data_IF_986606674696
#
_entry.id   IF_986606674696
#
_cell.length_a   1.000
_cell.length_b   1.000
_cell.length_c   1.000
_cell.angle_alpha   90.00
_cell.angle_beta   90.00
_cell.angle_gamma   90.00
#
_symmetry.space_group_name_H-M   'P 1'
#
loop_
_entity.id
_entity.type
_entity.pdbx_description
1 polymer ?
#
# COMPACT_ATOMS: atom_id res chain seq x y z
N UNK A 1 -22.95 -24.19 -33.25
CA UNK A 1 -22.82 -22.05 -33.57
C UNK A 1 -22.83 -21.58 -32.51
N UNK A 2 -21.75 -21.15 -32.06
CA UNK A 2 -21.48 -19.83 -31.18
C UNK A 2 -22.03 -20.00 -29.95
N UNK A 3 -21.31 -20.38 -28.54
CA UNK A 3 -21.01 -19.92 -27.54
C UNK A 3 -20.70 -18.92 -27.27
N UNK A 4 -21.71 -17.40 -27.55
CA UNK A 4 -21.08 -16.58 -26.72
C UNK A 4 -21.29 -16.01 -25.26
N UNK A 5 -20.09 -16.88 -24.79
CA UNK A 5 -19.90 -16.81 -23.26
C UNK A 5 -18.80 -15.82 -23.26
N UNK A 6 -19.25 -15.12 -22.63
CA UNK A 6 -18.29 -13.83 -21.38
C UNK A 6 -17.23 -13.22 -22.38
N UNK A 7 -17.08 -12.84 -23.16
CA UNK A 7 -16.09 -12.01 -23.63
C UNK A 7 -15.54 -10.20 -23.18
N UNK A 8 -15.52 -10.45 -21.57
CA UNK A 8 -15.55 -9.47 -21.08
C UNK A 8 -14.89 -10.09 -19.15
N UNK A 9 -13.54 -10.47 -19.70
CA UNK A 9 -12.99 -11.05 -18.31
C UNK A 9 -12.38 -9.39 -18.47
N UNK A 10 -12.57 -8.59 -18.09
CA UNK A 10 -11.97 -7.29 -17.30
C UNK A 10 -10.73 -7.68 -16.41
N UNK A 11 -9.58 -7.70 -16.85
CA UNK A 11 -8.88 -8.30 -15.32
C UNK A 11 -8.97 -7.16 -14.04
N UNK A 12 -9.88 -7.57 -12.92
CA UNK A 12 -9.70 -6.76 -12.28
C UNK A 12 -8.42 -5.60 -12.10
N UNK A 13 -9.12 -4.45 -12.07
CA UNK A 13 -8.21 -3.24 -12.42
C UNK A 13 -6.77 -3.51 -11.59
N UNK A 14 -5.96 -4.03 -12.39
CA UNK A 14 -4.71 -3.86 -11.50
C UNK A 14 -4.80 -2.38 -10.84
N UNK A 15 -5.11 -2.81 -9.34
CA UNK A 15 -4.67 -1.84 -8.64
C UNK A 15 -3.49 -1.49 -8.77
N UNK A 16 -3.25 -0.18 -9.78
CA UNK A 16 -2.12 1.13 -9.55
C UNK A 16 -1.73 1.10 -8.32
N UNK A 17 -0.20 0.48 -8.02
CA UNK A 17 0.13 0.95 -7.02
C UNK A 17 0.85 2.00 -6.89
N UNK A 18 0.36 3.07 -7.03
CA UNK A 18 0.95 4.37 -6.70
C UNK A 18 -0.35 5.76 -6.60
N UNK A 19 -1.18 5.69 -5.55
CA UNK A 19 -1.10 6.62 -5.37
C UNK A 19 -0.16 7.52 -4.53
N UNK A 20 0.66 7.78 -5.93
CA UNK A 20 2.35 8.85 -5.88
C UNK A 20 1.51 10.42 -5.48
N UNK A 21 0.65 10.39 -4.28
CA UNK A 21 0.56 11.85 -3.80
C UNK A 21 1.96 12.04 -3.33
N UNK A 22 2.49 13.33 -4.28
CA UNK A 22 3.76 13.47 -4.01
C UNK A 22 4.07 14.15 -2.91
N UNK A 23 3.88 13.81 -1.49
CA UNK A 23 4.59 14.15 0.01
C UNK A 23 4.11 13.18 0.95
N UNK A 24 3.56 12.04 0.66
CA UNK A 24 3.61 10.74 1.35
C UNK A 24 4.98 9.84 1.25
N UNK A 25 5.55 9.59 2.04
CA UNK A 25 6.73 8.61 2.26
C UNK A 25 6.21 7.03 1.73
N UNK A 26 7.42 6.34 0.93
CA UNK A 26 6.47 5.09 0.58
C UNK A 26 6.15 4.63 1.79
N UNK A 27 4.73 3.76 1.65
CA UNK A 27 4.54 2.82 3.04
C UNK A 27 4.24 1.75 2.36
N UNK A 28 4.30 0.55 3.44
CA UNK A 28 4.04 -1.04 3.24
C UNK A 28 3.44 -1.20 4.66
N UNK A 29 2.81 -2.57 4.05
CA UNK A 29 2.14 -3.22 5.41
C UNK A 29 2.26 -4.45 5.74
N UNK A 30 3.10 -4.28 6.72
CA UNK A 30 3.63 -5.93 7.15
C UNK A 30 2.62 -7.16 6.98
N UNK A 31 2.86 -8.74 6.79
CA UNK A 31 2.19 -9.26 7.48
C UNK A 31 1.33 -9.34 8.48
N UNK A 32 1.77 -8.45 9.66
CA UNK A 32 1.29 -8.48 11.14
C UNK A 32 0.32 -7.54 10.78
N UNK A 33 0.04 -6.66 9.79
CA UNK A 33 -1.25 -5.89 9.57
C UNK A 33 -0.59 -4.26 10.41
N UNK A 34 0.93 -4.18 10.70
CA UNK A 34 1.41 -3.12 10.89
C UNK A 34 1.53 -2.56 9.54
N UNK A 35 1.42 -0.90 9.47
CA UNK A 35 1.85 0.33 8.48
C UNK A 35 2.80 0.45 9.10
N UNK A 36 4.28 0.58 7.83
CA UNK A 36 5.01 0.83 7.85
C UNK A 36 5.67 2.10 6.65
N UNK A 37 6.54 2.80 7.24
CA UNK A 37 7.02 3.84 5.96
C UNK A 37 8.50 4.29 6.19
N UNK A 38 8.70 4.41 4.87
CA UNK A 38 9.88 4.34 4.70
C UNK A 38 10.85 5.81 4.66
N UNK A 39 11.84 6.06 4.82
CA UNK A 39 12.37 7.73 4.40
C UNK A 39 13.35 7.38 3.78
N UNK A 40 13.59 8.27 2.89
CA UNK A 40 14.82 8.32 1.65
C UNK A 40 15.99 8.31 2.86
N UNK A 41 15.99 8.75 3.90
CA UNK A 41 17.13 8.66 4.78
C UNK A 41 17.35 6.97 5.48
N UNK A 42 16.22 6.20 4.84
CA UNK A 42 16.76 5.10 5.74
C UNK A 42 16.44 5.00 6.88
N UNK A 43 15.70 5.76 7.85
CA UNK A 43 14.53 5.78 8.95
C UNK A 43 13.10 4.63 8.35
N UNK A 44 12.52 4.46 9.45
CA UNK A 44 11.27 3.55 8.82
C UNK A 44 10.66 4.37 10.26
N UNK A 45 9.01 4.41 10.09
CA UNK A 45 7.84 4.55 11.20
C UNK A 45 7.20 3.94 10.74
N UNK A 46 6.16 3.05 11.94
CA UNK A 46 5.51 2.49 11.63
C UNK A 46 4.08 3.31 12.45
N UNK A 47 2.64 2.97 11.71
CA UNK A 47 1.42 3.46 11.96
C UNK A 47 0.99 3.20 13.37
N UNK A 48 0.69 3.85 14.54
CA UNK A 48 0.26 3.32 15.76
C UNK A 48 -1.03 4.16 15.68
N UNK A 49 -1.83 3.09 15.52
CA UNK A 49 -3.25 3.52 15.53
C UNK A 49 -4.05 3.67 16.44
N UNK A 50 -3.30 3.52 17.71
CA UNK A 50 -3.65 3.89 18.92
C UNK A 50 -3.79 5.61 19.51
N UNK A 51 -2.87 6.06 18.47
CA UNK A 51 -2.15 7.57 18.51
C UNK A 51 -2.51 8.11 17.37
N UNK A 52 -2.81 7.05 16.35
CA UNK A 52 -3.47 7.90 15.13
C UNK A 52 -1.85 8.66 14.52
N UNK A 53 -1.10 8.60 14.74
CA UNK A 53 0.12 8.89 14.51
C UNK A 53 1.71 8.00 14.08
N UNK A 54 2.37 8.17 13.54
CA UNK A 54 3.32 7.30 13.40
C UNK A 54 4.45 8.05 14.03
N UNK A 55 4.98 6.60 14.36
CA UNK A 55 5.87 6.49 15.46
C UNK A 55 7.44 6.10 14.73
N UNK A 56 8.48 6.67 14.93
CA UNK A 56 9.88 6.41 14.49
C UNK A 56 10.38 4.84 15.18
N UNK A 57 10.52 4.33 14.45
CA UNK A 57 11.28 3.02 14.21
C UNK A 57 12.76 3.34 15.03
N UNK A 58 12.97 2.59 16.18
CA UNK A 58 14.21 2.84 16.72
C UNK A 58 15.13 0.91 16.61
N UNK A 59 15.52 0.48 15.83
CA UNK A 59 16.61 -0.76 16.18
C UNK A 59 17.57 -0.46 16.47
#
# INVERSE_FOLDING_TARGET
MGSLEDGLLVPPPEIDPVDESTDELPTYTDPQGITWRQHPDGRMDWWDGAQASWVPFEG
#
